data_IF_958164601457
#
_entry.id   IF_958164601457
#
_cell.length_a   1.000
_cell.length_b   1.000
_cell.length_c   1.000
_cell.angle_alpha   90.00
_cell.angle_beta   90.00
_cell.angle_gamma   90.00
#
_symmetry.space_group_name_H-M   'P 1'
#
loop_
_entity.id
_entity.type
_entity.pdbx_description
1 polymer ?
#
# COMPACT_ATOMS: atom_id res chain seq x y z
N UNK A 1 19.77 -17.56 4.36
CA UNK A 1 19.36 -18.40 4.68
C UNK A 1 18.68 -18.59 6.51
N UNK A 2 17.17 -18.51 6.16
CA UNK A 2 16.34 -18.34 7.25
C UNK A 2 15.73 -19.62 7.27
N UNK A 3 16.21 -20.38 8.73
CA UNK A 3 15.38 -21.71 9.07
C UNK A 3 14.28 -21.63 9.11
N UNK A 4 13.55 -21.97 7.99
CA UNK A 4 12.56 -22.81 7.49
C UNK A 4 12.02 -23.89 8.90
N UNK A 5 10.85 -23.35 9.52
CA UNK A 5 10.80 -24.04 11.30
C UNK A 5 9.64 -25.04 10.62
N UNK A 6 10.01 -26.31 11.07
CA UNK A 6 8.78 -27.55 10.40
C UNK A 6 7.92 -27.82 11.14
N UNK A 7 7.54 -26.82 12.32
CA UNK A 7 6.01 -26.23 13.12
C UNK A 7 5.72 -25.45 12.59
N UNK A 8 5.59 -24.58 11.63
CA UNK A 8 4.89 -23.54 11.06
C UNK A 8 3.65 -23.83 10.85
N UNK A 9 3.08 -23.12 12.13
CA UNK A 9 1.28 -23.54 11.78
C UNK A 9 0.64 -22.43 10.84
N UNK A 10 -0.22 -23.19 9.48
CA UNK A 10 -0.79 -22.96 8.66
C UNK A 10 -2.14 -22.36 8.89
N UNK A 11 -2.11 -21.08 9.70
CA UNK A 11 -3.17 -20.44 9.82
C UNK A 11 -4.26 -19.78 8.89
N UNK A 12 -5.16 -19.99 9.17
CA UNK A 12 -6.56 -19.74 7.98
C UNK A 12 -8.02 -19.44 8.87
N UNK A 13 -8.70 -18.01 7.94
CA UNK A 13 -9.58 -17.80 9.13
C UNK A 13 -10.43 -17.11 8.05
N UNK A 14 -10.84 -17.63 6.50
CA UNK A 14 -11.75 -17.06 5.56
C UNK A 14 -12.84 -17.29 6.30
N UNK A 15 -13.93 -16.78 5.96
CA UNK A 15 -15.67 -17.38 6.01
C UNK A 15 -16.26 -16.76 5.29
N UNK A 16 -16.94 -18.42 4.45
CA UNK A 16 -17.69 -17.80 2.80
C UNK A 16 -18.44 -16.60 3.00
N UNK A 17 -18.16 -15.85 1.81
CA UNK A 17 -19.15 -14.89 1.94
C UNK A 17 -20.74 -15.37 1.91
N UNK A 18 -22.11 -14.42 2.23
CA UNK A 18 -23.27 -14.66 2.76
C UNK A 18 -23.82 -15.16 0.90
N UNK A 19 -23.86 -16.18 0.86
CA UNK A 19 -24.55 -16.96 -0.91
C UNK A 19 -25.43 -15.43 -0.97
N UNK A 20 -26.30 -14.84 -0.36
CA UNK A 20 -26.96 -13.79 -1.27
C UNK A 20 -26.06 -12.32 -1.45
N UNK A 21 -25.17 -12.03 -1.06
CA UNK A 21 -24.10 -11.04 -1.29
C UNK A 21 -23.20 -11.08 -2.71
N UNK A 22 -22.86 -12.88 -3.01
CA UNK A 22 -22.04 -13.50 -3.75
C UNK A 22 -23.27 -12.96 -5.11
N UNK A 23 -24.41 -13.61 -4.74
CA UNK A 23 -25.65 -13.55 -5.76
C UNK A 23 -25.91 -12.41 -6.36
N UNK A 24 -25.79 -11.34 -5.49
CA UNK A 24 -25.89 -9.93 -5.44
C UNK A 24 -25.45 -9.12 -6.44
N UNK A 25 -24.12 -9.42 -6.29
CA UNK A 25 -22.70 -8.69 -7.17
C UNK A 25 -22.95 -8.53 -8.19
N UNK A 26 -21.93 -7.92 -9.10
CA UNK A 26 -22.26 -7.20 -10.12
C UNK A 26 -21.08 -8.26 -10.72
N UNK A 27 -21.43 -8.88 -11.80
CA UNK A 27 -20.64 -10.34 -12.43
C UNK A 27 -19.15 -9.05 -13.17
N UNK A 28 -17.84 -9.73 -13.31
CA UNK A 28 -17.12 -9.17 -14.05
C UNK A 28 -17.39 -9.95 -15.58
N UNK A 29 -17.31 -8.65 -16.36
CA UNK A 29 -17.72 -8.63 -18.14
C UNK A 29 -16.02 -8.65 -18.30
N UNK A 30 -15.32 -8.84 -19.83
CA UNK A 30 -14.07 -8.48 -20.27
C UNK A 30 -13.87 -7.38 -20.11
N UNK A 31 -12.89 -6.90 -19.88
CA UNK A 31 -12.61 -5.53 -20.08
C UNK A 31 -11.33 -5.42 -20.95
N UNK A 32 -11.25 -4.67 -22.14
CA UNK A 32 -10.47 -4.46 -23.27
C UNK A 32 -9.65 -6.01 -23.48
N UNK A 33 -8.67 -5.73 -24.25
CA UNK A 33 -7.78 -7.26 -24.51
C UNK A 33 -7.32 -7.59 -22.98
N UNK A 34 -7.03 -9.23 -23.08
CA UNK A 34 -6.39 -10.26 -22.25
C UNK A 34 -5.24 -10.56 -22.56
N UNK A 35 -3.78 -10.34 -22.22
CA UNK A 35 -2.86 -10.76 -22.37
C UNK A 35 -2.51 -12.00 -22.77
N UNK A 36 -1.61 -13.23 -23.30
CA UNK A 36 -1.62 -13.99 -23.47
C UNK A 36 -0.65 -15.00 -22.22
N UNK A 37 -0.18 -13.72 -21.21
CA UNK A 37 0.21 -14.76 -19.69
C UNK A 37 0.47 -12.83 -19.12
N UNK A 38 0.25 -13.30 -18.00
CA UNK A 38 0.33 -12.08 -17.10
C UNK A 38 0.87 -12.41 -15.60
N UNK A 39 1.94 -11.35 -15.26
CA UNK A 39 1.96 -12.03 -13.60
C UNK A 39 2.02 -10.54 -12.65
N UNK A 40 1.46 -10.62 -11.61
CA UNK A 40 2.12 -9.75 -10.58
C UNK A 40 3.54 -10.37 -9.53
N UNK A 41 4.33 -9.67 -9.63
CA UNK A 41 5.31 -10.01 -8.94
C UNK A 41 6.42 -8.90 -7.77
N UNK A 42 5.27 -8.84 -6.88
CA UNK A 42 5.77 -7.84 -5.67
C UNK A 42 7.19 -8.32 -5.13
N UNK A 43 7.94 -7.65 -4.99
CA UNK A 43 9.73 -7.92 -4.29
C UNK A 43 9.44 -8.28 -3.03
N UNK A 44 8.05 -7.54 -2.02
CA UNK A 44 8.38 -7.07 -1.08
C UNK A 44 7.10 -8.22 -0.35
N UNK A 45 6.68 -9.46 -0.18
CA UNK A 45 5.43 -10.02 0.35
C UNK A 45 5.75 -10.52 1.82
N UNK A 46 4.92 -10.39 2.70
CA UNK A 46 4.92 -10.63 4.14
C UNK A 46 3.06 -11.90 4.49
N UNK A 47 3.79 -12.38 5.78
CA UNK A 47 2.20 -13.00 6.13
C UNK A 47 1.09 -12.02 6.39
N UNK A 48 1.33 -10.88 6.85
CA UNK A 48 0.02 -9.87 7.40
C UNK A 48 -0.65 -10.10 8.39
N UNK A 49 0.26 -10.63 9.38
CA UNK A 49 -0.85 -11.00 10.61
C UNK A 49 -1.49 -12.35 10.43
N UNK A 50 -1.48 -12.71 9.18
CA UNK A 50 -2.34 -14.13 8.89
C UNK A 50 -1.54 -15.54 9.95
N UNK A 51 0.08 -15.70 10.14
CA UNK A 51 0.84 -16.36 10.57
C UNK A 51 0.23 -16.50 12.07
N UNK A 52 -0.69 -15.66 12.84
CA UNK A 52 -0.71 -15.48 14.59
C UNK A 52 -1.96 -15.12 14.36
N UNK A 53 -2.98 -14.91 13.61
CA UNK A 53 -4.34 -14.40 13.37
C UNK A 53 -5.37 -15.14 12.46
N UNK A 54 -4.71 -16.04 11.83
CA UNK A 54 -5.55 -16.40 10.83
C UNK A 54 -6.50 -15.24 9.79
N UNK A 55 -5.80 -14.31 9.62
CA UNK A 55 -6.06 -13.02 9.11
C UNK A 55 -5.66 -13.03 7.68
N UNK A 56 -5.90 -14.25 6.82
CA UNK A 56 -6.17 -14.33 5.39
C UNK A 56 -6.39 -13.32 4.95
N UNK A 57 -7.91 -12.98 4.92
CA UNK A 57 -8.90 -12.35 4.38
C UNK A 57 -8.20 -11.20 4.33
N UNK A 58 -7.63 -9.87 5.13
CA UNK A 58 -6.93 -9.14 5.36
C UNK A 58 -5.54 -8.94 4.57
N UNK A 59 -5.16 -9.94 4.69
CA UNK A 59 -3.55 -10.35 4.22
C UNK A 59 -3.60 -10.02 2.84
N UNK A 60 -4.36 -10.71 2.27
CA UNK A 60 -5.18 -10.62 0.68
C UNK A 60 -5.37 -9.09 0.32
N UNK A 61 -5.64 -8.67 1.12
CA UNK A 61 -5.67 -6.93 0.52
C UNK A 61 -4.53 -6.48 0.37
N UNK A 62 -3.57 -6.84 1.64
CA UNK A 62 -2.37 -6.14 1.75
C UNK A 62 -1.57 -6.29 0.65
N UNK A 63 -1.33 -7.90 -0.01
CA UNK A 63 -1.24 -8.50 -1.19
C UNK A 63 -1.13 -7.68 -2.22
N UNK A 64 -2.82 -7.37 -2.48
CA UNK A 64 -3.06 -6.56 -3.80
C UNK A 64 -2.79 -5.21 -3.54
N UNK A 65 -2.84 -5.06 -2.90
CA UNK A 65 -1.66 -3.22 -2.78
C UNK A 65 -0.30 -3.39 -2.86
N UNK A 66 0.61 -4.79 -2.66
CA UNK A 66 1.54 -4.68 -3.11
C UNK A 66 1.60 -4.79 -4.77
N UNK A 67 0.63 -5.28 -5.15
CA UNK A 67 0.66 -5.65 -6.77
C UNK A 67 0.64 -4.13 -7.47
N UNK A 68 0.56 -3.13 -7.06
CA UNK A 68 0.42 -2.10 -7.29
C UNK A 68 1.56 -1.27 -8.23
N UNK A 69 1.47 -0.54 -8.89
CA UNK A 69 3.12 -0.33 -9.87
C UNK A 69 3.31 1.56 -9.68
N UNK A 70 4.11 2.01 -8.66
CA UNK A 70 5.39 1.33 -7.98
C UNK A 70 4.65 0.74 -6.67
N UNK A 71 5.31 0.06 -7.10
CA UNK A 71 4.95 -1.27 -5.37
C UNK A 71 4.29 -0.46 -4.00
N UNK A 72 3.30 -1.10 -3.72
CA UNK A 72 2.89 -0.40 -2.09
C UNK A 72 3.20 -1.33 -1.00
N UNK A 73 3.69 -1.84 -0.30
CA UNK A 73 3.69 -2.23 0.76
C UNK A 73 3.33 -1.78 1.79
N UNK A 74 2.06 -2.51 2.55
CA UNK A 74 1.42 -2.03 3.92
C UNK A 74 2.43 -3.49 4.84
N UNK A 75 3.13 -2.36 5.97
CA UNK A 75 3.51 -3.09 7.24
C UNK A 75 2.41 -4.25 7.94
N UNK A 76 2.92 -5.21 8.21
CA UNK A 76 1.95 -6.67 9.15
C UNK A 76 1.62 -5.52 10.08
N UNK A 77 2.35 -4.51 10.78
CA UNK A 77 1.69 -3.95 12.11
C UNK A 77 0.32 -2.97 11.70
N UNK A 78 0.67 -2.21 10.41
CA UNK A 78 -0.77 -1.72 10.01
C UNK A 78 -1.53 -3.02 9.05
N UNK A 79 -1.25 -3.68 8.94
CA UNK A 79 -3.09 -4.69 8.24
C UNK A 79 -3.01 -5.23 9.13
N UNK A 80 -2.53 -5.49 10.56
CA UNK A 80 -2.85 -6.61 12.03
C UNK A 80 -3.86 -5.26 12.52
N UNK A 81 -3.54 -4.12 12.61
CA UNK A 81 -3.89 -2.68 13.23
C UNK A 81 -4.91 -2.28 12.44
N UNK A 82 -5.19 -2.64 11.02
CA UNK A 82 -6.60 -2.24 10.36
C UNK A 82 -7.36 -3.61 10.34
N UNK A 83 -7.21 -4.82 10.66
CA UNK A 83 -7.95 -6.13 10.72
C UNK A 83 -8.55 -6.17 12.27
N UNK A 84 -7.74 -5.59 13.27
CA UNK A 84 -7.91 -5.32 15.17
C UNK A 84 -8.92 -4.21 15.10
N UNK A 85 -8.94 -3.28 14.52
CA UNK A 85 -9.94 -2.00 14.72
C UNK A 85 -11.29 -1.86 13.74
N UNK A 86 -11.67 -3.02 12.95
CA UNK A 86 -12.51 -3.61 11.94
C UNK A 86 -13.41 -4.75 12.39
N UNK A 87 -12.52 -5.57 13.60
CA UNK A 87 -13.12 -7.02 13.98
C UNK A 87 -12.77 -7.87 12.93
N UNK A 88 -11.88 -8.14 12.32
CA UNK A 88 -11.22 -9.22 11.17
C UNK A 88 -10.32 -10.19 11.87
N UNK A 89 -9.32 -9.78 13.04
CA UNK A 89 -8.78 -10.89 13.40
C UNK A 89 -9.61 -11.95 14.08
N UNK A 90 -8.65 -13.12 13.32
CA UNK A 90 -9.10 -14.48 13.68
C UNK A 90 -10.47 -15.24 13.22
N UNK A 91 -10.94 -14.23 11.55
CA UNK A 91 -11.21 -14.80 10.90
C UNK A 91 -12.33 -14.06 10.28
N UNK A 92 -12.42 -14.06 8.89
CA UNK A 92 -13.73 -12.30 8.39
C UNK A 92 -14.36 -13.21 6.98
N UNK A 93 -15.73 -12.26 6.81
CA UNK A 93 -16.29 -12.74 5.56
C UNK A 93 -15.18 -11.81 4.74
N UNK A 94 -15.31 -12.83 3.72
CA UNK A 94 -14.43 -11.87 2.06
C UNK A 94 -14.85 -10.70 1.63
N UNK A 95 -16.41 -10.83 1.21
CA UNK A 95 -17.22 -9.65 1.22
C UNK A 95 -17.21 -8.61 1.85
N UNK A 96 -16.91 -9.01 3.90
CA UNK A 96 -17.16 -7.65 4.37
C UNK A 96 -15.64 -6.81 4.51
N UNK A 97 -14.47 -7.57 4.22
CA UNK A 97 -13.27 -6.86 4.13
C UNK A 97 -13.18 -5.85 3.01
N UNK A 98 -13.99 -6.50 1.69
CA UNK A 98 -13.69 -6.28 0.62
C UNK A 98 -14.97 -4.74 0.80
N UNK A 99 -15.95 -4.88 1.19
CA UNK A 99 -17.14 -3.54 1.58
C UNK A 99 -16.10 -2.73 2.30
N UNK A 100 -15.58 -3.01 3.41
CA UNK A 100 -14.93 -2.09 4.33
C UNK A 100 -13.56 -1.55 3.60
N UNK A 101 -12.97 -2.14 2.78
CA UNK A 101 -11.48 -1.23 2.00
C UNK A 101 -12.22 -0.21 1.29
N UNK A 102 -13.54 -0.74 0.42
CA UNK A 102 -13.87 0.67 -0.43
C UNK A 102 -14.02 1.78 0.46
N UNK A 103 -13.74 2.22 1.68
CA UNK A 103 -14.40 3.08 2.31
C UNK A 103 -13.41 3.41 3.62
N UNK A 104 -13.24 2.68 3.66
CA UNK A 104 -11.60 2.64 4.92
C UNK A 104 -10.60 1.55 5.06
N UNK A 105 -9.54 1.71 3.80
CA UNK A 105 -8.44 0.89 3.13
C UNK A 105 -7.20 1.46 3.96
N UNK A 106 -6.45 0.58 4.15
CA UNK A 106 -5.37 0.48 4.69
C UNK A 106 -4.52 2.24 5.17
N UNK A 107 -3.64 2.77 6.14
CA UNK A 107 -3.25 3.84 5.65
C UNK A 107 -1.03 3.73 6.15
N UNK A 108 -0.97 3.82 5.30
CA UNK A 108 0.99 3.97 5.44
C UNK A 108 1.47 4.64 4.97
N UNK A 109 2.33 5.48 5.42
CA UNK A 109 3.38 6.79 4.92
C UNK A 109 2.38 7.52 4.83
N UNK A 110 1.39 8.16 5.29
CA UNK A 110 0.17 9.08 5.31
C UNK A 110 -0.73 8.98 3.85
N UNK A 111 -0.48 7.86 3.44
CA UNK A 111 -1.55 7.43 2.26
C UNK A 111 -2.52 6.61 2.89
N UNK A 112 -3.96 7.22 2.25
CA UNK A 112 -5.15 5.75 2.47
C UNK A 112 -5.57 5.24 1.22
N UNK A 113 -5.51 3.81 1.32
CA UNK A 113 -4.81 3.22 0.25
C UNK A 113 -6.55 2.08 0.13
N UNK A 114 -7.80 2.61 -0.53
CA UNK A 114 -9.16 2.34 -0.60
C UNK A 114 -8.81 0.94 -1.83
N UNK A 115 -10.07 0.62 -1.93
CA UNK A 115 -10.84 -0.11 -2.78
C UNK A 115 -11.13 0.23 -3.74
N UNK A 116 -11.48 -0.02 -4.82
CA UNK A 116 -12.74 0.02 -5.99
C UNK A 116 -13.60 -0.58 -5.49
N UNK A 117 -15.17 -0.68 -6.18
CA UNK A 117 -15.98 -1.60 -5.85
C UNK A 117 -15.56 -3.03 -6.51
N UNK A 118 -15.90 -4.05 -5.61
CA UNK A 118 -15.52 -5.40 -6.31
C UNK A 118 -16.90 -6.00 -7.13
N UNK A 119 -16.45 -6.77 -8.00
CA UNK A 119 -17.13 -7.69 -8.84
C UNK A 119 -16.84 -8.80 -8.26
N UNK A 120 -17.84 -9.96 -8.12
CA UNK A 120 -17.75 -11.65 -8.75
C UNK A 120 -16.99 -12.04 -10.47
N UNK A 121 -16.07 -12.91 -10.02
CA UNK A 121 -15.42 -13.54 -10.63
C UNK A 121 -15.60 -14.89 -11.29
N UNK A 122 -16.24 -15.32 -12.84
CA UNK A 122 -16.44 -16.45 -12.73
C UNK A 122 -14.75 -17.54 -12.48
N UNK A 123 -14.57 -18.13 -12.16
CA UNK A 123 -13.29 -18.59 -12.18
C UNK A 123 -13.19 -19.79 -12.72
N UNK A 124 -14.83 -20.56 -13.24
CA UNK A 124 -14.54 -22.00 -13.89
C UNK A 124 -14.51 -21.26 -15.57
N UNK A 125 -14.36 -20.64 -15.99
CA UNK A 125 -14.47 -19.58 -17.14
C UNK A 125 -12.77 -18.44 -17.28
N UNK A 126 -11.96 -20.11 -17.99
CA UNK A 126 -10.58 -19.25 -18.44
C UNK A 126 -10.92 -17.81 -18.59
N UNK A 127 -11.43 -17.31 -19.66
CA UNK A 127 -11.19 -16.12 -20.04
C UNK A 127 -11.75 -15.02 -19.51
N UNK A 128 -13.03 -15.04 -18.57
CA UNK A 128 -12.93 -14.34 -17.81
C UNK A 128 -11.72 -14.15 -16.45
N UNK A 129 -11.57 -15.05 -16.37
CA UNK A 129 -10.69 -15.27 -14.96
C UNK A 129 -9.57 -14.78 -15.60
N UNK A 130 -8.95 -14.95 -16.42
CA UNK A 130 -7.42 -14.34 -16.67
C UNK A 130 -7.70 -12.84 -17.53
N UNK A 131 -8.59 -12.34 -17.68
CA UNK A 131 -9.14 -10.97 -18.05
C UNK A 131 -9.18 -9.96 -16.83
N UNK A 132 -10.19 -10.87 -15.46
CA UNK A 132 -10.03 -10.78 -14.30
C UNK A 132 -8.46 -10.20 -13.57
N UNK A 133 -7.97 -11.28 -13.47
CA UNK A 133 -6.36 -11.40 -12.99
C UNK A 133 -5.59 -9.93 -14.09
N UNK A 134 -5.64 -10.18 -15.05
CA UNK A 134 -4.72 -8.70 -15.68
C UNK A 134 -5.47 -7.01 -15.32
N UNK A 135 -6.86 -7.21 -14.85
CA UNK A 135 -6.80 -5.81 -14.05
C UNK A 135 -6.26 -5.87 -12.70
N UNK A 136 -6.65 -6.97 -12.10
CA UNK A 136 -5.88 -6.87 -10.53
C UNK A 136 -5.83 -8.39 -10.30
N UNK A 137 -5.11 -8.17 -8.87
CA UNK A 137 -5.18 -9.96 -8.25
C UNK A 137 -6.48 -10.43 -7.81
N UNK A 138 -7.08 -11.60 -8.21
CA UNK A 138 -8.06 -11.66 -8.09
C UNK A 138 -8.65 -12.80 -6.05
N UNK A 139 -9.10 -12.14 -5.61
CA UNK A 139 -9.06 -12.66 -4.26
C UNK A 139 -10.06 -13.86 -4.27
N UNK A 140 -9.81 -14.75 -3.60
CA UNK A 140 -10.66 -16.03 -3.60
C UNK A 140 -10.62 -16.72 -2.64
N UNK A 141 -11.84 -17.36 -2.32
CA UNK A 141 -12.22 -18.46 -1.13
C UNK A 141 -11.88 -19.63 -1.31
N UNK A 142 -11.12 -20.64 -0.68
CA UNK A 142 -10.35 -22.13 -0.93
C UNK A 142 -10.79 -22.85 -0.05
N UNK A 143 -10.34 -23.86 -0.21
CA UNK A 143 -10.45 -24.91 0.84
C UNK A 143 -8.76 -25.19 0.80
N UNK A 144 -8.27 -25.08 2.10
CA UNK A 144 -6.85 -24.66 2.08
C UNK A 144 -5.98 -26.41 2.16
N UNK A 145 -6.87 -27.55 2.96
CA UNK A 145 -6.51 -28.70 3.13
C UNK A 145 -5.14 -29.36 2.64
N UNK A 146 -5.13 -29.27 1.13
CA UNK A 146 -4.11 -29.51 0.14
C UNK A 146 -3.20 -28.84 -0.14
N UNK A 147 -3.09 -27.46 0.17
CA UNK A 147 -1.92 -26.31 -0.12
C UNK A 147 -0.98 -26.67 0.89
N UNK A 148 -1.65 -27.04 2.48
CA UNK A 148 -0.79 -26.68 3.27
C UNK A 148 0.54 -28.32 3.26
N UNK A 149 -0.02 -29.11 2.18
CA UNK A 149 1.13 -30.27 1.77
C UNK A 149 2.18 -29.52 1.05
N UNK A 150 1.99 -28.68 0.23
CA UNK A 150 2.78 -28.05 -1.01
C UNK A 150 3.38 -26.58 -1.07
N UNK A 151 2.79 -25.80 -0.30
CA UNK A 151 3.19 -24.29 -0.01
C UNK A 151 4.48 -24.71 1.02
N UNK A 152 5.65 -23.82 0.59
CA UNK A 152 6.76 -23.10 1.26
C UNK A 152 6.70 -21.91 1.36
N UNK A 153 6.48 -21.95 3.08
CA UNK A 153 6.33 -20.06 2.73
C UNK A 153 7.70 -19.34 3.09
N UNK A 154 7.52 -18.17 2.80
CA UNK A 154 9.27 -17.55 2.14
C UNK A 154 9.49 -17.78 1.05
N UNK A 155 9.11 -18.31 0.44
CA UNK A 155 9.39 -19.13 -1.09
C UNK A 155 8.92 -19.34 -1.75
N UNK A 156 8.82 -18.41 -2.96
CA UNK A 156 8.26 -18.50 -4.51
C UNK A 156 8.53 -19.53 -4.97
N UNK A 157 7.36 -19.90 -5.95
CA UNK A 157 7.66 -21.53 -7.21
C UNK A 157 7.35 -22.55 -6.47
N UNK A 158 6.72 -22.77 -5.47
CA UNK A 158 5.99 -24.47 -4.95
C UNK A 158 4.66 -24.68 -6.02
N UNK A 159 4.11 -25.83 -6.34
CA UNK A 159 3.28 -26.08 -6.92
C UNK A 159 2.19 -27.35 -6.60
N UNK A 160 0.99 -26.57 -6.59
CA UNK A 160 -0.30 -27.29 -6.51
C UNK A 160 -0.59 -28.55 -8.41
N UNK A 161 -0.50 -29.37 -7.80
CA UNK A 161 -1.70 -30.28 -8.95
C UNK A 161 -2.09 -31.48 -8.17
N UNK A 162 -3.32 -31.82 -9.31
CA UNK A 162 -4.03 -33.03 -8.82
C UNK A 162 -5.12 -32.97 -7.87
N UNK A 163 -5.18 -32.30 -7.41
CA UNK A 163 -6.00 -31.68 -6.20
C UNK A 163 -7.65 -32.67 -6.27
N UNK A 164 -8.29 -32.74 -5.18
CA UNK A 164 -9.53 -33.13 -5.37
C UNK A 164 -10.25 -32.12 -4.76
N UNK A 165 -11.50 -32.68 -5.25
CA UNK A 165 -13.12 -31.86 -5.01
C UNK A 165 -12.68 -31.05 -3.65
N UNK A 166 -12.42 -30.25 -3.25
CA UNK A 166 -13.28 -29.91 -1.75
C UNK A 166 -13.59 -28.70 -1.83
N UNK A 167 -15.00 -28.29 -0.83
CA UNK A 167 -15.54 -27.46 -0.54
C UNK A 167 -15.43 -26.75 0.60
N UNK A 168 -14.79 -27.25 1.65
CA UNK A 168 -14.15 -26.54 2.87
C UNK A 168 -13.83 -25.27 2.74
N UNK A 169 -14.28 -24.11 2.62
CA UNK A 169 -14.08 -23.27 2.29
C UNK A 169 -13.68 -22.18 3.56
N UNK A 170 -12.10 -22.13 3.73
CA UNK A 170 -11.38 -21.45 5.18
C UNK A 170 -10.19 -20.99 4.86
N UNK A 171 -9.98 -20.97 3.51
CA UNK A 171 -9.24 -19.24 3.39
C UNK A 171 -9.22 -18.43 2.39
N UNK A 172 -8.48 -17.57 2.53
CA UNK A 172 -8.50 -16.37 1.39
C UNK A 172 -7.11 -16.50 0.55
N UNK A 173 -6.88 -16.61 -0.57
CA UNK A 173 -6.10 -16.21 -1.39
C UNK A 173 -6.04 -15.42 -2.58
N UNK A 174 -4.74 -15.27 -3.46
CA UNK A 174 -5.31 -14.53 -4.10
C UNK A 174 -4.71 -15.00 -5.91
N UNK A 175 -5.48 -14.61 -7.04
CA UNK A 175 -4.51 -15.08 -8.22
C UNK A 175 -3.91 -13.74 -8.83
N UNK A 176 -2.40 -14.36 -8.87
CA UNK A 176 -1.63 -12.67 -9.14
C UNK A 176 -1.20 -12.81 -10.75
N UNK A 177 -1.40 -14.24 -11.31
CA UNK A 177 -1.21 -14.36 -13.01
C UNK A 177 -1.51 -15.44 -13.25
N UNK A 178 -1.04 -16.12 -14.83
CA UNK A 178 -1.58 -16.79 -15.46
C UNK A 178 -0.44 -16.90 -16.91
N UNK A 179 -0.61 -18.22 -17.26
CA UNK A 179 0.28 -19.09 -18.22
C UNK A 179 0.05 -20.20 -18.65
N UNK A 180 1.37 -20.29 -19.00
CA UNK A 180 1.95 -22.00 -19.13
C UNK A 180 2.65 -22.19 -18.33
N UNK A 181 2.54 -23.11 -17.50
CA UNK A 181 3.35 -23.51 -16.09
C UNK A 181 4.51 -23.25 -16.53
N UNK A 182 5.06 -23.65 -17.55
CA UNK A 182 6.59 -23.56 -17.78
C UNK A 182 6.94 -21.87 -18.09
N UNK A 183 6.10 -21.33 -18.34
CA UNK A 183 6.35 -19.62 -18.26
C UNK A 183 6.30 -19.32 -16.82
N UNK A 184 5.49 -19.22 -16.05
CA UNK A 184 5.35 -19.22 -14.71
C UNK A 184 6.70 -19.42 -13.91
N UNK A 185 6.71 -20.65 -14.04
CA UNK A 185 7.91 -21.21 -13.40
C UNK A 185 9.31 -21.03 -13.55
N UNK A 186 9.30 -20.46 -14.78
CA UNK A 186 10.57 -19.42 -15.17
C UNK A 186 10.60 -17.69 -14.33
N UNK A 187 9.31 -17.48 -14.31
CA UNK A 187 9.42 -16.15 -13.50
C UNK A 187 9.68 -16.21 -12.08
N UNK A 188 9.37 -17.59 -11.80
CA UNK A 188 9.65 -17.87 -10.17
C UNK A 188 11.05 -18.13 -9.98
N UNK A 189 11.65 -19.05 -11.31
CA UNK A 189 13.63 -19.50 -10.66
C UNK A 189 13.19 -20.33 -10.59
N UNK A 190 12.50 -21.02 -10.96
CA UNK A 190 12.03 -22.74 -10.56
C UNK A 190 11.90 -23.98 -11.72
N UNK A 191 12.11 -25.34 -11.69
CA UNK A 191 12.09 -25.86 -12.90
C UNK A 191 10.70 -26.79 -12.69
N UNK A 192 10.09 -26.85 -13.33
CA UNK A 192 8.37 -27.54 -13.43
C UNK A 192 8.30 -29.27 -13.39
N UNK A 193 8.24 -29.56 -11.96
CA UNK A 193 8.30 -31.22 -11.66
C UNK A 193 7.87 -32.14 -12.63
N UNK A 194 8.75 -33.05 -12.73
CA UNK A 194 8.90 -34.04 -13.95
C UNK A 194 6.83 -34.65 -13.96
N UNK A 195 6.44 -34.57 -13.17
CA UNK A 195 5.15 -35.54 -13.68
C UNK A 195 3.92 -33.55 -13.31
N UNK A 196 4.30 -32.89 -13.61
CA UNK A 196 3.46 -31.74 -14.70
C UNK A 196 3.86 -31.21 -16.12
N UNK A 197 2.90 -31.30 -16.64
CA UNK A 197 2.76 -30.85 -17.81
C UNK A 197 3.51 -29.59 -18.14
N UNK A 198 4.62 -28.92 -18.35
CA UNK A 198 4.82 -27.59 -18.47
C UNK A 198 4.05 -26.88 -19.71
N UNK A 199 3.37 -27.32 -20.29
CA UNK A 199 2.29 -27.03 -21.61
C UNK A 199 1.34 -26.68 -20.97
N UNK A 200 0.96 -27.21 -19.80
CA UNK A 200 -0.64 -26.97 -19.48
C UNK A 200 -0.66 -25.66 -18.99
N UNK A 201 -2.18 -24.45 -19.21
CA UNK A 201 -2.18 -23.45 -18.49
C UNK A 201 -2.22 -23.87 -16.72
N UNK A 202 -1.94 -22.91 -16.11
CA UNK A 202 -1.66 -22.59 -14.95
C UNK A 202 -1.59 -21.04 -13.97
N UNK A 203 -2.50 -21.08 -12.73
CA UNK A 203 -2.02 -19.57 -12.51
C UNK A 203 -1.45 -19.44 -11.07
N UNK A 204 -0.41 -18.40 -11.05
CA UNK A 204 0.14 -18.00 -10.07
C UNK A 204 -1.25 -17.56 -8.95
N UNK A 205 -0.59 -18.08 -7.61
CA UNK A 205 -1.11 -18.05 -6.50
C UNK A 205 -0.77 -17.73 -5.53
N UNK A 206 -0.76 -16.22 -4.50
CA UNK A 206 -0.09 -16.06 -3.46
C UNK A 206 -0.97 -16.78 -2.39
N UNK A 207 -0.39 -17.22 -1.00
CA UNK A 207 -0.78 -17.40 -0.06
C UNK A 207 0.05 -17.48 1.17
N UNK A 208 0.01 -17.15 2.13
CA UNK A 208 0.12 -17.16 3.33
C UNK A 208 1.91 -16.16 3.11
N UNK A 209 2.56 -16.14 2.76
CA UNK A 209 3.77 -15.31 2.44
C UNK A 209 4.56 -15.33 1.15
N UNK A 210 3.91 -16.80 0.29
CA UNK A 210 4.99 -16.95 -1.03
C UNK A 210 3.78 -16.62 -2.22
N UNK A 211 4.61 -17.28 -3.18
CA UNK A 211 3.30 -17.27 -4.65
C UNK A 211 4.11 -18.69 -5.06
N UNK A 212 3.02 -19.22 -5.33
CA UNK A 212 2.86 -20.49 -6.24
C UNK A 212 2.38 -20.70 -7.26
N UNK A 213 2.70 -21.88 -7.67
CA UNK A 213 1.78 -22.10 -9.50
C UNK A 213 0.90 -23.15 -9.15
N UNK A 214 -0.32 -22.92 -9.62
CA UNK A 214 -1.70 -23.81 -9.66
C UNK A 214 -1.87 -24.40 -10.94
N UNK A 215 -2.03 -25.80 -11.08
CA UNK A 215 -2.86 -25.63 -12.23
C UNK A 215 -4.10 -25.53 -12.36
N UNK A 216 -4.98 -25.68 -14.07
CA UNK A 216 -6.37 -25.14 -13.63
C UNK A 216 -7.13 -26.42 -12.84
N UNK A 217 -6.71 -27.32 -12.92
CA UNK A 217 -8.27 -28.65 -12.48
C UNK A 217 -8.03 -28.35 -10.90
N UNK A 218 -6.87 -28.15 -10.19
CA UNK A 218 -6.70 -28.20 -8.61
C UNK A 218 -7.70 -26.24 -8.22
N UNK A 219 -6.96 -25.71 -9.40
CA UNK A 219 -7.50 -24.42 -8.81
C UNK A 219 -9.42 -24.60 -8.90
N UNK A 220 -9.75 -24.82 -9.54
CA UNK A 220 -11.53 -24.89 -9.93
C UNK A 220 -11.66 -25.94 -8.82
N UNK A 221 -10.98 -27.00 -7.99
CA UNK A 221 -11.40 -28.09 -7.56
C UNK A 221 -11.72 -27.61 -6.13
N UNK A 222 -10.61 -26.55 -5.50
CA UNK A 222 -11.07 -26.36 -4.21
C UNK A 222 -11.23 -24.78 -4.03
N UNK A 223 -11.55 -23.98 -5.28
CA UNK A 223 -12.44 -22.69 -5.09
C UNK A 223 -14.01 -22.20 -4.98
N UNK A 224 -14.35 -21.69 -3.89
CA UNK A 224 -15.86 -21.77 -4.06
C UNK A 224 -16.23 -19.96 -4.11
N UNK A 225 -15.47 -18.73 -4.25
CA UNK A 225 -16.00 -17.81 -4.80
C UNK A 225 -14.53 -16.82 -5.36
N UNK A 226 -15.17 -16.00 -5.76
CA UNK A 226 -13.94 -15.10 -6.37
C UNK A 226 -14.45 -13.44 -6.53
N UNK A 227 -13.38 -12.55 -6.52
CA UNK A 227 -13.54 -11.32 -6.22
C UNK A 227 -12.59 -10.88 -7.04
N UNK A 228 -13.04 -9.61 -8.10
CA UNK A 228 -12.28 -8.67 -8.28
C UNK A 228 -12.06 -7.02 -7.79
N UNK A 229 -11.59 -6.87 -7.56
CA UNK A 229 -11.41 -5.01 -6.92
C UNK A 229 -11.42 -4.02 -8.45
N UNK A 230 -12.06 -2.94 -8.43
CA UNK A 230 -11.84 -2.51 -9.42
C UNK A 230 -11.94 -1.09 -9.97
N UNK A 231 -11.08 0.07 -9.25
CA UNK A 231 -9.78 -0.52 -9.16
C UNK A 231 -9.01 -1.16 -8.55
N UNK A 232 -8.25 -1.73 -8.55
CA UNK A 232 -7.28 -2.90 -7.42
C UNK A 232 -7.02 -1.67 -6.09
N UNK A 233 -6.38 -0.21 -6.52
CA UNK A 233 -6.12 0.57 -5.66
C UNK A 233 -6.36 2.15 -5.72
N UNK A 234 -6.86 2.53 -5.02
CA UNK A 234 -7.61 3.77 -4.82
C UNK A 234 -6.92 4.54 -3.80
N UNK A 235 -5.24 5.26 -4.10
CA UNK A 235 -5.10 6.14 -3.44
C UNK A 235 -5.48 7.30 -2.77
N UNK A 236 -6.17 7.24 -2.05
CA UNK A 236 -6.39 8.84 -1.21
C UNK A 236 -5.60 9.02 -1.50
N UNK A 237 -5.12 10.32 -1.45
CA UNK A 237 -3.91 11.23 -1.25
C UNK A 237 -4.45 11.68 0.29
N UNK A 238 -3.24 11.77 1.03
CA UNK A 238 -4.19 12.60 2.45
C UNK A 238 -4.94 13.89 2.34
N UNK A 239 -5.92 13.26 2.67
CA UNK A 239 -7.56 14.10 3.41
C UNK A 239 -6.98 14.31 4.48
N UNK A 240 -5.55 13.40 5.62
CA UNK A 240 -5.53 13.51 6.70
C UNK A 240 -4.42 14.82 6.39
N UNK A 241 -4.82 16.16 6.95
CA UNK A 241 -4.16 17.30 7.38
C UNK A 241 -3.55 17.06 8.57
N UNK A 242 -2.27 16.98 8.64
CA UNK A 242 -1.19 17.14 9.61
C UNK A 242 -0.78 18.12 9.92
N UNK A 243 -0.36 18.27 11.09
CA UNK A 243 0.68 19.82 11.55
C UNK A 243 2.17 19.24 11.71
N UNK A 244 3.12 20.34 11.71
CA UNK A 244 4.29 20.01 11.46
C UNK A 244 5.33 20.37 12.63
N UNK A 245 5.77 20.22 13.77
CA UNK A 245 5.95 20.66 15.09
C UNK A 245 7.69 20.48 15.01
N UNK A 246 8.22 21.91 15.40
CA UNK A 246 9.36 22.28 15.53
C UNK A 246 9.82 21.40 16.75
N UNK A 247 11.13 20.61 16.88
CA UNK A 247 11.72 20.21 18.00
C UNK A 247 12.00 21.21 19.12
N UNK A 248 13.19 22.40 18.86
CA UNK A 248 13.55 23.18 19.46
C UNK A 248 12.61 23.88 20.02
N UNK A 249 11.15 24.21 19.82
CA UNK A 249 10.41 25.02 20.59
C UNK A 249 9.14 24.76 21.23
N UNK A 250 8.60 22.98 20.37
CA UNK A 250 7.24 22.84 20.53
C UNK A 250 6.32 23.38 19.96
N UNK A 251 6.47 24.28 18.90
CA UNK A 251 5.85 25.44 18.03
C UNK A 251 5.23 24.26 16.50
N UNK A 252 4.59 24.95 15.89
CA UNK A 252 3.96 24.13 14.73
C UNK A 252 4.36 25.54 13.50
N UNK A 253 4.89 24.98 12.46
CA UNK A 253 4.86 25.24 11.03
C UNK A 253 3.37 25.95 10.71
N UNK A 254 3.41 26.98 10.28
CA UNK A 254 1.95 27.80 9.44
C UNK A 254 2.31 28.94 8.36
N UNK A 255 1.84 29.36 7.90
CA UNK A 255 1.95 30.52 6.84
C UNK A 255 1.27 31.92 7.97
N UNK A 256 2.37 33.05 7.55
CA UNK A 256 2.37 33.76 8.68
C UNK A 256 0.68 34.63 8.25
N UNK A 257 0.24 35.00 9.30
CA UNK A 257 -1.08 35.41 9.24
C UNK A 257 -2.39 35.01 8.15
N UNK A 258 -1.90 33.89 8.32
CA UNK A 258 -2.88 33.09 7.43
C UNK A 258 -3.31 33.89 6.15
N UNK A 259 -1.67 33.99 5.63
CA UNK A 259 -2.11 35.05 4.08
C UNK A 259 -2.55 34.12 3.17
N UNK A 260 -3.02 34.24 1.72
CA UNK A 260 -3.16 33.86 0.55
C UNK A 260 -2.32 34.29 -0.38
N UNK A 261 -1.68 35.00 -0.04
CA UNK A 261 -0.78 35.63 -0.95
C UNK A 261 0.43 34.74 -1.59
N UNK A 262 1.01 34.56 -3.19
CA UNK A 262 2.04 33.50 -3.54
C UNK A 262 3.32 34.42 -2.45
N UNK A 263 4.30 33.82 -2.42
CA UNK A 263 5.34 34.04 -1.79
C UNK A 263 5.43 34.63 -0.22
N UNK A 264 3.92 34.00 0.27
CA UNK A 264 3.77 34.67 2.18
C UNK A 264 4.68 33.63 2.68
N UNK A 265 5.45 34.20 3.57
CA UNK A 265 6.28 33.73 4.55
C UNK A 265 5.78 32.27 5.62
N UNK A 266 6.44 31.05 5.66
CA UNK A 266 6.07 30.70 6.44
C UNK A 266 6.85 30.59 7.59
N UNK A 267 6.20 30.36 9.05
CA UNK A 267 7.07 30.28 10.45
C UNK A 267 6.66 29.53 11.34
N UNK A 268 7.13 30.06 12.48
CA UNK A 268 6.86 28.56 13.95
C UNK A 268 5.64 29.62 13.99
N UNK A 269 4.32 28.98 14.81
CA UNK A 269 3.12 29.11 16.06
C UNK A 269 3.21 28.31 16.56
N UNK A 270 2.46 28.88 18.24
CA UNK A 270 1.40 28.09 19.24
C UNK A 270 0.56 28.09 18.87
N UNK A 271 -0.23 28.34 18.62
CA UNK A 271 -1.75 27.80 18.28
C UNK A 271 -2.24 27.28 17.04
N UNK A 272 -2.18 25.74 17.12
CA UNK A 272 -2.16 25.19 15.59
C UNK A 272 -3.66 24.72 15.60
N UNK A 273 -4.59 25.86 15.83
CA UNK A 273 -6.37 25.79 16.00
C UNK A 273 -6.63 26.19 14.17
N UNK A 274 -5.82 26.65 13.43
CA UNK A 274 -6.54 27.58 11.76
C UNK A 274 -5.83 26.40 11.23
N UNK A 275 -6.75 27.08 9.95
CA UNK A 275 -6.53 26.01 8.56
C UNK A 275 -4.85 26.23 7.94
N UNK A 276 -4.57 27.70 8.41
CA UNK A 276 -2.55 27.60 8.04
C UNK A 276 -1.68 26.98 8.77
N UNK A 277 -1.96 26.03 9.72
CA UNK A 277 -1.43 25.32 10.56
C UNK A 277 -1.20 23.60 10.09
N UNK A 278 -2.48 23.19 9.55
CA UNK A 278 -2.76 22.33 8.50
C UNK A 278 -1.95 21.60 6.96
N UNK A 279 -1.18 20.72 7.56
CA UNK A 279 -0.67 20.53 5.83
C UNK A 279 -0.91 19.12 5.09
N UNK A 280 -0.78 19.12 4.37
CA UNK A 280 -0.83 17.74 3.53
C UNK A 280 0.53 17.58 2.83
N UNK A 281 1.05 15.72 3.01
CA UNK A 281 2.25 15.79 2.28
C UNK A 281 1.52 15.00 1.08
N UNK A 282 1.97 15.18 0.19
CA UNK A 282 1.53 14.58 -1.18
C UNK A 282 2.53 14.35 -2.04
N UNK A 283 3.27 12.92 -2.58
CA UNK A 283 3.70 12.85 -3.15
C UNK A 283 3.88 13.21 -4.95
N UNK A 284 4.89 13.54 -5.10
CA UNK A 284 5.93 14.03 -6.37
C UNK A 284 5.70 13.26 -7.50
N UNK A 285 5.65 13.07 -8.87
CA UNK A 285 5.99 12.69 -9.71
C UNK A 285 7.98 12.58 -9.85
N UNK A 286 8.39 12.83 -8.61
CA UNK A 286 9.68 12.26 -8.64
C UNK A 286 10.10 11.44 -7.43
N UNK A 287 10.27 10.02 -7.44
CA UNK A 287 10.20 9.14 -6.31
C UNK A 287 11.01 9.61 -5.37
N UNK A 288 10.47 9.56 -4.37
CA UNK A 288 11.05 10.10 -3.05
C UNK A 288 10.68 11.64 -2.04
N UNK A 289 10.36 12.14 -2.78
CA UNK A 289 9.78 13.39 -3.10
C UNK A 289 8.70 13.69 -2.95
N UNK A 290 8.05 15.02 -1.63
CA UNK A 290 6.38 15.44 -1.74
C UNK A 290 6.50 16.99 -1.68
N UNK A 291 5.14 17.23 -1.80
CA UNK A 291 4.85 18.37 -1.73
C UNK A 291 4.23 18.65 -0.69
N UNK A 292 4.40 20.05 -0.13
CA UNK A 292 3.75 20.17 1.39
C UNK A 292 2.92 21.43 1.08
N UNK A 293 1.23 20.32 0.80
CA UNK A 293 0.36 21.82 0.69
C UNK A 293 -0.21 22.38 2.17
N UNK A 294 -0.34 23.62 2.21
CA UNK A 294 -1.25 23.89 3.36
C UNK A 294 -3.27 24.41 3.09
N UNK A 295 -3.44 23.54 4.10
CA UNK A 295 -5.45 23.67 3.93
C UNK A 295 -5.87 25.28 3.84
N UNK A 296 -5.69 25.94 4.49
CA UNK A 296 -5.41 27.56 4.19
C UNK A 296 -5.70 28.29 2.59
N UNK A 297 -4.71 28.16 1.90
CA UNK A 297 -4.53 28.43 0.61
C UNK A 297 -4.49 27.72 -0.20
N UNK A 298 -3.88 26.24 0.12
CA UNK A 298 -3.92 25.41 -0.84
C UNK A 298 -2.40 25.34 -1.78
N UNK A 299 -1.59 26.37 -1.36
CA UNK A 299 -0.53 26.59 -1.95
C UNK A 299 0.63 25.33 -0.65
N UNK A 300 1.58 25.41 -1.70
CA UNK A 300 2.49 24.49 -1.35
C UNK A 300 4.01 24.84 -0.92
N UNK A 301 4.53 24.96 0.22
CA UNK A 301 5.73 25.00 0.38
C UNK A 301 6.79 25.10 -0.78
N UNK A 302 7.88 25.83 0.02
CA UNK A 302 8.61 26.29 -1.21
C UNK A 302 10.02 27.10 -0.51
N UNK A 303 10.81 26.98 -1.15
CA UNK A 303 11.94 28.26 -1.04
C UNK A 303 12.07 29.29 -1.51
N UNK A 304 11.46 30.38 -1.49
CA UNK A 304 11.01 31.44 -2.23
C UNK A 304 12.68 32.14 -3.36
N UNK A 305 12.07 31.86 -4.52
CA UNK A 305 12.71 32.33 -5.80
C UNK A 305 13.54 31.53 -6.10
N UNK A 306 13.78 29.78 -5.31
CA UNK A 306 14.72 29.05 -5.69
C UNK A 306 16.24 29.19 -4.98
N UNK A 307 15.86 30.05 -4.36
CA UNK A 307 17.14 30.47 -3.64
C UNK A 307 18.05 29.45 -3.07
N UNK A 308 19.16 29.27 -3.49
CA UNK A 308 20.42 28.43 -2.54
C UNK A 308 21.14 28.83 -1.80
N UNK A 309 20.84 30.33 -1.22
CA UNK A 309 21.85 30.70 -0.27
C UNK A 309 21.10 29.59 1.37
N UNK A 310 21.67 29.89 2.51
CA UNK A 310 21.97 29.57 3.49
C UNK A 310 20.95 30.77 4.15
N UNK A 311 19.70 30.19 4.65
CA UNK A 311 18.52 31.23 5.56
C UNK A 311 17.79 31.93 4.18
N UNK A 312 17.84 31.56 3.38
CA UNK A 312 16.61 31.40 2.31
C UNK A 312 15.64 31.44 3.14
N UNK A 313 14.32 32.38 2.97
CA UNK A 313 12.69 32.22 3.26
C UNK A 313 12.01 31.10 2.88
N UNK A 314 11.89 30.18 3.37
CA UNK A 314 11.15 29.55 3.11
C UNK A 314 9.54 30.34 2.88
N UNK A 315 8.51 29.85 2.27
CA UNK A 315 7.27 30.45 1.48
C UNK A 315 5.78 29.56 1.27
N UNK A 316 5.06 29.71 0.97
CA UNK A 316 4.17 29.47 0.10
C UNK A 316 3.79 29.55 -1.14
N UNK A 317 3.30 28.81 -2.44
CA UNK A 317 3.61 29.54 -3.50
C UNK A 317 2.52 28.17 -4.58
N UNK A 318 1.91 28.95 -5.44
CA UNK A 318 0.79 28.34 -6.31
C UNK A 318 1.38 27.61 -7.30
N UNK A 319 2.43 27.43 -7.85
CA UNK A 319 2.96 26.93 -8.98
C UNK A 319 4.09 25.65 -8.63
N UNK A 320 4.18 24.58 -8.28
CA UNK A 320 4.85 23.58 -7.65
C UNK A 320 5.42 22.71 -8.88
N UNK A 321 6.09 23.55 -9.88
CA UNK A 321 6.32 22.53 -11.45
C UNK A 321 8.07 22.55 -10.93
N UNK A 322 8.67 23.55 -9.97
CA UNK A 322 10.49 23.32 -9.97
C UNK A 322 10.80 22.57 -8.46
N UNK A 323 11.98 22.20 -8.20
CA UNK A 323 12.82 21.33 -7.82
C UNK A 323 12.82 22.34 -6.28
N UNK A 324 12.22 23.61 -5.87
CA UNK A 324 12.26 24.26 -4.97
C UNK A 324 10.86 24.11 -4.08
N UNK A 325 10.08 23.50 -4.69
CA UNK A 325 9.05 22.66 -4.16
C UNK A 325 9.10 21.10 -3.29
N UNK A 326 9.48 20.21 -3.75
CA UNK A 326 10.31 19.19 -4.15
C UNK A 326 10.71 19.08 -2.48
N UNK A 327 10.17 18.49 -1.37
CA UNK A 327 10.97 17.72 -0.28
C UNK A 327 10.92 16.64 0.05
N UNK A 328 12.00 16.54 0.21
CA UNK A 328 12.61 14.76 0.82
C UNK A 328 12.53 14.76 2.37
N UNK A 329 11.59 13.99 2.85
CA UNK A 329 11.46 13.52 4.26
C UNK A 329 12.17 12.39 4.26
N UNK A 330 13.32 12.38 5.54
CA UNK A 330 14.54 11.66 6.29
C UNK A 330 14.10 11.66 7.19
N UNK A 331 13.54 10.75 7.49
CA UNK A 331 13.28 10.20 9.07
C UNK A 331 14.90 10.22 10.44
N UNK A 332 14.57 10.75 11.53
CA UNK A 332 15.51 10.50 12.14
C UNK A 332 15.44 10.75 14.11
N UNK A 333 14.62 9.18 14.40
CA UNK A 333 14.40 8.65 15.61
C UNK A 333 12.67 8.82 15.34
N UNK A 334 12.22 9.59 16.08
CA UNK A 334 11.00 9.92 16.61
C UNK A 334 10.67 11.46 15.69
N UNK A 335 11.97 11.64 14.48
CA UNK A 335 11.91 12.89 14.30
C UNK A 335 12.16 13.10 12.72
N UNK A 336 11.50 13.97 12.01
CA UNK A 336 11.98 13.91 10.55
C UNK A 336 12.95 14.90 10.35
N UNK A 337 13.60 15.48 9.04
CA UNK A 337 14.20 16.19 8.46
C UNK A 337 13.42 16.37 6.86
N UNK A 338 13.44 17.88 6.72
CA UNK A 338 12.50 18.17 5.42
C UNK A 338 13.72 18.65 4.57
N UNK A 339 14.50 18.07 3.73
CA UNK A 339 15.42 18.76 2.68
C UNK A 339 14.68 18.82 1.24
N UNK A 340 14.97 20.58 1.08
CA UNK A 340 14.62 20.58 -0.27
C UNK A 340 15.45 20.61 -1.28
N UNK A 341 15.41 19.97 -2.26
CA UNK A 341 15.79 19.46 -3.83
C UNK A 341 16.45 20.33 -4.29
N UNK A 342 16.19 21.35 -4.56
CA UNK A 342 16.59 22.68 -5.05
C UNK A 342 17.92 22.79 -5.20
N UNK A 343 18.46 23.05 -3.32
CA UNK A 343 19.46 23.03 -3.16
C UNK A 343 20.11 21.93 -2.18
N UNK A 344 19.75 20.80 -1.72
CA UNK A 344 19.88 19.90 -1.13
C UNK A 344 20.06 20.09 0.95
N UNK A 345 19.25 21.36 1.05
CA UNK A 345 19.66 21.74 2.15
C UNK A 345 18.25 22.30 3.20
N UNK A 346 17.75 21.92 4.52
CA UNK A 346 17.30 21.35 4.88
C UNK A 346 16.52 22.75 5.81
N UNK A 347 15.00 22.49 6.03
CA UNK A 347 14.19 23.32 6.64
C UNK A 347 14.05 23.65 8.27
N UNK A 348 14.29 24.62 8.67
CA UNK A 348 14.51 25.17 10.10
C UNK A 348 14.06 26.45 10.60
N UNK A 349 13.93 26.54 11.63
CA UNK A 349 13.44 27.78 12.10
C UNK A 349 14.82 28.68 12.08
N UNK A 350 14.69 30.40 11.70
CA UNK A 350 15.85 31.08 11.57
C UNK A 350 16.36 31.08 12.99
N UNK A 351 17.79 30.93 13.33
CA UNK A 351 18.27 31.01 14.54
C UNK A 351 17.94 30.38 15.61
N UNK A 352 17.07 29.29 14.97
CA UNK A 352 16.42 28.49 16.20
C UNK A 352 15.74 29.12 17.13
N UNK A 353 15.33 30.47 16.83
CA UNK A 353 14.43 31.14 17.95
C UNK A 353 13.57 30.94 18.43
N UNK A 354 12.51 31.19 19.42
CA UNK A 354 11.69 30.69 20.25
C UNK A 354 9.91 31.66 20.10
N UNK A 355 10.42 32.57 19.45
CA UNK A 355 9.82 33.49 19.22
C UNK A 355 8.11 33.27 18.36
N UNK A 356 7.23 32.96 19.04
CA UNK A 356 6.47 33.25 17.90
C UNK A 356 6.01 33.80 16.45
N UNK A 357 5.38 33.49 15.63
CA UNK A 357 6.01 34.25 13.97
C UNK A 357 7.40 34.18 13.17
N UNK A 358 8.16 33.36 14.31
CA UNK A 358 9.85 33.30 13.82
C UNK A 358 9.59 32.58 12.79
N UNK A 359 10.26 33.17 11.24
CA UNK A 359 10.37 32.90 9.92
C UNK A 359 11.12 31.01 9.71
N UNK A 360 10.80 30.97 9.09
CA UNK A 360 11.50 29.31 8.42
C UNK A 360 11.97 29.65 7.38
N UNK A 361 13.47 28.94 7.10
CA UNK A 361 14.54 29.32 6.39
C UNK A 361 15.07 27.82 6.28
N UNK A 362 15.91 27.40 4.83
CA UNK A 362 16.67 26.67 4.81
C UNK A 362 18.32 26.73 5.37
N UNK A 363 18.96 25.83 5.80
CA UNK A 363 20.75 25.83 6.31
C UNK A 363 20.99 24.56 5.85
N UNK A 364 22.22 24.54 5.43
CA UNK A 364 23.10 23.34 5.07
C UNK A 364 23.80 22.37 6.36
N UNK A 365 23.69 23.31 7.76
CA UNK A 365 23.84 22.61 8.74
C UNK A 365 23.09 21.80 9.90
N UNK A 366 22.31 20.95 9.43
CA UNK A 366 20.86 20.45 10.01
C UNK A 366 21.33 19.53 11.32
N UNK A 367 22.35 19.92 12.63
CA UNK A 367 22.82 19.50 13.73
C UNK A 367 21.70 19.89 15.08
N UNK A 368 21.16 20.88 15.02
CA UNK A 368 19.99 21.43 15.72
C UNK A 368 18.76 20.93 15.97
N UNK A 369 18.76 21.07 17.22
CA UNK A 369 16.80 20.67 17.51
C UNK A 369 15.88 21.54 16.38
N UNK A 370 16.17 23.07 15.65
CA UNK A 370 15.39 23.63 14.95
C UNK A 370 15.22 23.19 13.76
N UNK A 371 16.08 21.77 13.23
CA UNK A 371 15.93 21.03 11.85
C UNK A 371 15.12 20.01 12.40
N UNK A 372 14.67 19.56 13.11
CA UNK A 372 13.90 18.65 13.38
C UNK A 372 12.47 18.62 13.50
N UNK A 373 12.01 18.19 12.71
CA UNK A 373 10.00 18.21 12.91
C UNK A 373 9.57 16.78 13.36
N UNK A 374 8.39 16.82 13.73
CA UNK A 374 7.57 15.83 13.85
C UNK A 374 6.29 16.06 13.36
N UNK A 375 5.89 14.68 13.00
CA UNK A 375 4.26 15.14 12.20
C UNK A 375 3.74 14.59 13.22
N UNK A 376 2.48 15.60 13.51
CA UNK A 376 1.27 15.84 14.34
C UNK A 376 0.41 15.05 13.73
N UNK A 377 -0.57 14.19 14.18
CA UNK A 377 -2.39 14.22 13.30
C UNK A 377 -3.57 14.85 14.70
#
# INVERSE_FOLDING_TARGET
MANVNENQRFFRGAIPSPRYKLAAAKPHEIIGSTPPNFLYNPANISFWGNDQYGDCVTAEEAFAKACYNPEIFISDQVAINWASANGFLNGAYLSSVLEKMVHNGFIENYFQYNDGVSSSVDWTNANILQNAIAQGPVKIGVAADQLNNVVTPGRNGWFAANFNQDHNEDHCVSLCGYGTISWLATQFGVSVPPQINGNDPGYAMFTWNSIGIIDVPSMIAITAEAWLRNPTTNIIQPVQYLKIQVKSSGQYLNILNASQANGAEACQGDTPTTDNFLWQLIPSSTVGYYLIKVASSGQYLNILNASQTNGAEACQGDTPTTDNFLWKVIAEGDYIKLQVKSSGQYLNIAGASQTNGAGACQADTPTTDNFLWKLVL
#
